data_IF_635329228198
#
_entry.id   IF_635329228198
#
_cell.length_a   1.000
_cell.length_b   1.000
_cell.length_c   1.000
_cell.angle_alpha   90.00
_cell.angle_beta   90.00
_cell.angle_gamma   90.00
#
_symmetry.space_group_name_H-M   'P 1'
#
loop_
_entity.id
_entity.type
_entity.pdbx_description
1 polymer ?
#
# COMPACT_ATOMS: atom_id res chain seq x y z
N UNK A 1 -34.51 -6.77 29.53
CA UNK A 1 -34.10 -7.42 28.08
C UNK A 1 -33.86 -6.39 26.97
N UNK A 2 -34.76 -5.25 27.47
CA UNK A 2 -34.34 -3.87 26.63
C UNK A 2 -33.06 -3.38 26.03
N UNK A 3 -32.32 -2.90 27.18
CA UNK A 3 -30.82 -2.88 27.05
C UNK A 3 -29.88 -3.89 26.35
N UNK A 4 -30.21 -5.15 26.82
CA UNK A 4 -29.57 -6.29 25.54
C UNK A 4 -29.90 -6.35 24.23
N UNK A 5 -30.78 -6.03 23.59
CA UNK A 5 -31.19 -5.78 22.25
C UNK A 5 -30.73 -4.72 21.61
N UNK A 6 -30.49 -3.64 22.32
CA UNK A 6 -29.22 -1.70 22.13
C UNK A 6 -28.12 -2.58 21.92
N UNK A 7 -27.48 -3.53 22.91
CA UNK A 7 -25.97 -3.66 22.78
C UNK A 7 -25.82 -4.50 21.30
N UNK A 8 -26.93 -5.07 21.10
CA UNK A 8 -26.22 -6.46 20.65
C UNK A 8 -26.74 -5.80 19.00
N UNK A 9 -27.23 -4.63 18.40
CA UNK A 9 -27.59 -4.19 17.52
C UNK A 9 -26.68 -3.57 17.34
N UNK A 10 -26.10 -2.31 18.23
CA UNK A 10 -24.70 -1.65 17.87
C UNK A 10 -23.51 -2.68 17.82
N UNK A 11 -23.08 -3.61 18.31
CA UNK A 11 -21.85 -4.39 18.30
C UNK A 11 -22.01 -5.00 16.66
N UNK A 12 -23.76 -5.39 16.18
CA UNK A 12 -23.89 -5.52 14.69
C UNK A 12 -23.05 -4.48 13.91
N UNK A 13 -23.71 -2.99 14.00
CA UNK A 13 -23.38 -1.70 13.69
C UNK A 13 -21.96 -1.80 13.35
N UNK A 14 -21.18 -2.27 14.37
CA UNK A 14 -19.44 -2.01 14.49
C UNK A 14 -18.73 -2.94 14.00
N UNK A 15 -19.78 -4.26 14.29
CA UNK A 15 -18.89 -5.38 12.81
C UNK A 15 -18.85 -4.99 11.32
N UNK A 16 -19.88 -4.50 10.95
CA UNK A 16 -20.21 -4.35 9.68
C UNK A 16 -19.91 -3.06 9.18
N UNK A 17 -19.32 -2.28 9.99
CA UNK A 17 -18.52 -0.98 9.11
C UNK A 17 -17.00 -1.43 9.14
N UNK A 18 -16.67 -2.73 9.90
CA UNK A 18 -14.97 -3.21 10.45
C UNK A 18 -14.61 -4.18 8.69
N UNK A 19 -16.06 -4.68 8.27
CA UNK A 19 -16.08 -5.68 7.07
C UNK A 19 -16.24 -5.21 5.93
N UNK A 20 -15.93 -3.75 5.76
CA UNK A 20 -15.87 -2.96 4.86
C UNK A 20 -14.54 -2.53 4.20
N UNK A 21 -13.85 -2.63 5.26
CA UNK A 21 -12.45 -1.99 5.43
C UNK A 21 -11.10 -3.49 4.31
N UNK A 22 -12.35 -4.29 3.68
CA UNK A 22 -11.25 -5.09 3.08
C UNK A 22 -11.79 -4.67 1.45
N UNK A 23 -11.75 -3.26 1.03
CA UNK A 23 -12.39 -2.83 0.32
C UNK A 23 -11.37 -2.92 -1.46
N UNK A 24 -11.41 -4.22 -2.10
CA UNK A 24 -10.28 -3.55 -3.18
C UNK A 24 -8.99 -3.98 -3.28
N UNK A 25 -8.21 -4.87 -2.41
CA UNK A 25 -7.26 -5.24 -2.65
C UNK A 25 -6.13 -5.73 -3.72
N UNK A 26 -5.32 -5.07 -4.79
CA UNK A 26 -4.47 -5.15 -5.81
C UNK A 26 -2.72 -5.64 -5.56
N UNK A 27 -1.96 -6.41 -5.96
CA UNK A 27 -0.83 -6.49 -6.21
C UNK A 27 -0.03 -5.32 -7.34
N UNK A 28 0.29 -4.22 -6.18
CA UNK A 28 1.03 -3.26 -7.47
C UNK A 28 2.60 -3.17 -7.31
N UNK A 29 3.15 -3.03 -8.55
CA UNK A 29 4.34 -3.25 -8.84
C UNK A 29 4.85 -2.43 -9.70
N UNK A 30 6.47 -1.98 -9.02
CA UNK A 30 7.66 -0.89 -9.96
C UNK A 30 8.37 -1.43 -10.30
N UNK A 31 9.21 -1.15 -11.44
CA UNK A 31 10.52 -1.67 -11.33
C UNK A 31 11.58 -0.64 -11.52
N UNK A 32 12.77 -0.42 -11.25
CA UNK A 32 13.67 0.69 -11.15
C UNK A 32 14.85 -0.05 -12.11
N UNK A 33 15.49 0.78 -13.13
CA UNK A 33 16.54 0.63 -13.77
C UNK A 33 17.91 1.61 -14.00
N UNK A 34 19.37 0.88 -13.31
CA UNK A 34 19.92 1.68 -13.34
C UNK A 34 21.64 1.45 -13.04
N UNK A 35 22.61 1.84 -13.29
CA UNK A 35 23.71 1.79 -13.66
C UNK A 35 24.10 0.89 -12.03
N UNK A 36 23.52 0.89 -11.25
CA UNK A 36 23.99 0.16 -9.72
C UNK A 36 22.89 -0.40 -9.19
N UNK A 37 22.95 -1.24 -8.73
CA UNK A 37 21.90 -2.30 -7.77
C UNK A 37 21.11 -1.42 -6.61
N UNK A 38 22.07 -0.84 -5.76
CA UNK A 38 21.08 0.20 -5.12
C UNK A 38 20.82 1.20 -5.73
N UNK A 39 20.91 2.26 -6.59
CA UNK A 39 20.16 2.62 -7.10
C UNK A 39 18.63 1.99 -8.09
N UNK A 40 18.76 1.36 -8.67
CA UNK A 40 18.03 0.35 -8.89
C UNK A 40 17.02 0.11 -7.86
N UNK A 41 17.69 -0.26 -7.33
CA UNK A 41 16.60 -1.21 -5.66
C UNK A 41 15.66 0.01 -4.97
N UNK A 42 16.64 1.43 -4.97
CA UNK A 42 15.83 2.70 -4.65
C UNK A 42 14.48 2.79 -5.65
N UNK A 43 15.06 3.06 -6.90
CA UNK A 43 13.56 3.32 -7.61
C UNK A 43 12.68 2.46 -7.62
N UNK A 44 12.83 1.20 -7.46
CA UNK A 44 12.10 0.03 -7.68
C UNK A 44 11.15 0.14 -6.37
N UNK A 45 11.85 0.35 -4.72
CA UNK A 45 11.24 0.44 -4.20
C UNK A 45 10.06 1.66 -3.61
N UNK A 46 11.27 2.82 -3.93
CA UNK A 46 10.24 4.00 -3.74
C UNK A 46 9.82 4.69 -4.67
N UNK A 47 9.55 4.31 -5.95
CA UNK A 47 8.54 3.84 -7.34
C UNK A 47 7.37 3.06 -6.82
N UNK A 48 7.15 2.19 -6.21
CA UNK A 48 6.16 1.46 -5.97
C UNK A 48 5.32 2.31 -4.94
N UNK A 49 5.74 2.77 -3.57
CA UNK A 49 5.32 3.88 -2.90
C UNK A 49 4.62 4.53 -3.70
N UNK A 50 4.65 5.75 -4.56
CA UNK A 50 4.69 6.37 -5.41
C UNK A 50 3.31 6.10 -6.14
N UNK A 51 3.55 5.05 -6.72
CA UNK A 51 2.39 4.57 -7.47
C UNK A 51 1.28 3.95 -6.52
N UNK A 52 1.66 3.12 -5.26
CA UNK A 52 0.88 2.98 -4.63
C UNK A 52 -0.21 4.27 -3.85
N UNK A 53 0.42 5.57 -3.80
CA UNK A 53 -0.38 6.86 -3.34
C UNK A 53 -1.05 7.41 -4.37
N UNK A 54 -0.48 7.30 -5.77
CA UNK A 54 -1.30 7.60 -6.77
C UNK A 54 -2.44 7.16 -7.43
N UNK A 55 -2.62 5.76 -6.39
CA UNK A 55 -3.80 4.91 -7.06
C UNK A 55 -4.65 5.18 -6.17
N UNK A 56 -4.38 6.46 -4.98
CA UNK A 56 -5.19 6.59 -3.91
C UNK A 56 -5.35 4.84 -3.21
N UNK A 57 -4.19 4.19 -2.99
CA UNK A 57 -4.29 2.81 -1.95
C UNK A 57 -3.22 2.73 -1.26
N UNK A 58 -2.80 2.04 -0.07
CA UNK A 58 -2.06 2.21 1.42
C UNK A 58 -1.65 0.75 1.09
N UNK A 59 -0.40 0.71 0.96
CA UNK A 59 0.34 -0.84 0.76
C UNK A 59 0.07 -1.69 2.17
N UNK A 60 -0.12 -2.69 2.28
CA UNK A 60 -0.06 -3.87 2.92
C UNK A 60 0.93 -5.04 3.24
N UNK A 61 1.24 -5.04 4.55
CA UNK A 61 2.84 -6.11 4.24
C UNK A 61 3.80 -6.20 3.70
N UNK A 62 4.95 -6.52 3.52
CA UNK A 62 5.76 -6.31 3.42
C UNK A 62 6.17 -6.14 1.85
N UNK A 63 6.65 -5.50 1.62
CA UNK A 63 7.69 -5.16 -0.09
C UNK A 63 8.76 -6.43 -0.40
N UNK A 64 8.22 -6.55 -1.67
CA UNK A 64 9.12 -8.24 -1.89
C UNK A 64 9.73 -7.63 -3.14
N UNK A 65 10.73 -7.17 -3.35
CA UNK A 65 12.14 -6.65 -4.61
C UNK A 65 12.90 -8.15 -4.90
N UNK A 66 12.97 -8.12 -5.98
CA UNK A 66 14.40 -8.53 -7.00
C UNK A 66 14.76 -7.91 -7.86
N UNK A 67 16.29 -8.51 -7.62
CA UNK A 67 17.04 -7.07 -8.82
C UNK A 67 17.41 -8.24 -9.64
N UNK A 68 18.10 -8.31 -10.96
CA UNK A 68 18.67 -8.64 -11.65
C UNK A 68 20.10 -8.21 -12.23
N UNK A 69 21.17 -8.18 -12.18
CA UNK A 69 22.33 -7.56 -12.64
C UNK A 69 22.60 -7.87 -14.18
N UNK A 70 22.63 -7.05 -15.00
CA UNK A 70 22.70 -6.98 -16.48
C UNK A 70 24.53 -6.47 -16.49
N UNK A 71 24.86 -6.69 -18.40
CA UNK A 71 26.01 -6.52 -18.47
C UNK A 71 26.58 -4.93 -18.18
N UNK A 72 25.66 -4.18 -17.96
CA UNK A 72 25.56 -2.61 -17.98
C UNK A 72 25.05 -1.86 -16.60
N UNK A 73 23.81 -2.58 -16.70
CA UNK A 73 22.40 -1.73 -15.73
C UNK A 73 22.43 -3.12 -14.87
N UNK A 74 21.45 -2.81 -13.43
CA UNK A 74 20.44 -3.69 -12.68
C UNK A 74 19.27 -3.58 -12.50
N UNK A 75 18.90 -4.01 -12.94
CA UNK A 75 17.40 -4.45 -12.78
C UNK A 75 16.49 -4.84 -11.85
N UNK A 76 15.54 -4.03 -11.03
CA UNK A 76 14.51 -4.88 -10.12
C UNK A 76 13.61 -4.18 -9.70
N UNK A 77 12.80 -5.32 -9.64
CA UNK A 77 10.96 -5.09 -9.64
C UNK A 77 10.88 -5.75 -8.22
N UNK A 78 9.70 -4.12 -7.72
CA UNK A 78 9.19 -4.23 -6.35
C UNK A 78 7.31 -4.75 -6.80
N UNK A 79 7.22 -5.43 -6.03
CA UNK A 79 5.96 -5.61 -5.26
C UNK A 79 5.59 -5.94 -4.08
N UNK A 80 4.20 -5.13 -4.10
CA UNK A 80 3.25 -5.07 -2.82
C UNK A 80 1.84 -4.70 -2.61
N UNK A 81 1.26 -5.78 -1.78
CA UNK A 81 -0.02 -5.35 -1.96
C UNK A 81 -0.61 -4.33 -1.34
N UNK A 82 -1.88 -3.81 -1.96
CA UNK A 82 -2.69 -2.39 -1.94
C UNK A 82 -4.10 -2.64 -1.46
N UNK A 83 -4.10 -1.46 -0.84
CA UNK A 83 -5.96 -1.36 -0.73
C UNK A 83 -6.40 0.02 -1.07
N UNK A 84 -7.70 -0.06 -1.70
CA UNK A 84 -8.12 0.93 -2.01
C UNK A 84 -8.70 2.03 -0.87
N UNK A 85 -8.26 2.72 -0.41
CA UNK A 85 -8.86 3.37 0.70
C UNK A 85 -9.69 5.37 0.73
N UNK A 86 -11.10 5.05 1.53
CA UNK A 86 -11.90 6.29 1.01
C UNK A 86 -11.11 7.18 1.02
N UNK A 87 -10.08 7.51 2.14
CA UNK A 87 -9.78 8.98 2.61
C UNK A 87 -8.23 8.52 2.70
N UNK A 88 -7.32 9.01 1.55
CA UNK A 88 -5.73 8.94 1.13
C UNK A 88 -5.51 9.52 2.42
N UNK A 89 -4.42 9.37 2.81
CA UNK A 89 -3.45 10.28 3.92
C UNK A 89 -3.18 11.41 3.09
N UNK A 90 -3.22 12.50 3.51
CA UNK A 90 -2.83 14.06 3.08
C UNK A 90 -1.13 14.01 2.95
N UNK A 91 -0.78 13.23 2.13
CA UNK A 91 0.81 13.29 2.00
C UNK A 91 1.58 14.33 0.65
N UNK A 92 2.18 14.44 1.05
CA UNK A 92 3.41 15.21 -0.11
C UNK A 92 3.98 14.16 -0.73
N UNK A 93 3.41 13.38 -1.83
CA UNK A 93 3.95 11.73 -2.29
C UNK A 93 3.86 10.90 -1.47
N UNK A 94 4.24 9.84 -1.46
CA UNK A 94 4.24 8.99 -0.55
C UNK A 94 5.05 8.44 0.54
N UNK A 95 5.49 9.54 0.85
CA UNK A 95 6.52 9.60 2.11
C UNK A 95 6.26 10.98 3.16
N UNK A 96 5.92 11.95 3.02
CA UNK A 96 5.52 13.22 3.75
C UNK A 96 4.35 13.17 3.89
N UNK A 97 3.37 12.49 5.00
CA UNK A 97 2.20 12.20 5.68
C UNK A 97 2.03 13.87 6.54
N UNK A 98 1.22 14.83 6.74
CA UNK A 98 0.99 15.30 7.64
C UNK A 98 0.49 14.72 8.40
N UNK A 99 0.26 15.27 9.99
CA UNK A 99 0.10 14.44 11.12
C UNK A 99 -1.72 14.90 10.99
N UNK A 100 -2.87 14.15 11.18
CA UNK A 100 -3.78 14.44 11.36
C UNK A 100 -4.36 15.00 12.34
#
# INVERSE_FOLDING_TARGET
MRSLKLGLAAAAAFCALSATAQADCVKVGAVGEAVTHDIAELFSTHGLANIIYGQGRVGKGPVHTKCEDGSGTTTCHSTQTACKVTTPKTCLGAWLCFPA
#
